data_IF_465364942695
#
_entry.id   IF_465364942695
#
_cell.length_a   1.000
_cell.length_b   1.000
_cell.length_c   1.000
_cell.angle_alpha   90.00
_cell.angle_beta   90.00
_cell.angle_gamma   90.00
#
_symmetry.space_group_name_H-M   'P 1'
#
loop_
_entity.id
_entity.type
_entity.pdbx_description
1 polymer ?
#
# COMPACT_ATOMS: atom_id res chain seq x y z
N UNK A 1 43.89 -9.65 -76.23
CA UNK A 1 42.66 -9.13 -75.44
C UNK A 1 41.85 -10.10 -74.58
N UNK A 2 42.31 -10.06 -73.42
CA UNK A 2 41.88 -10.72 -72.18
C UNK A 2 40.92 -9.82 -71.39
N UNK A 3 39.66 -10.60 -71.02
CA UNK A 3 38.46 -10.12 -70.48
C UNK A 3 38.86 -10.55 -68.51
N UNK A 4 38.82 -9.30 -67.84
CA UNK A 4 39.04 -10.46 -66.46
C UNK A 4 37.86 -9.69 -65.57
N UNK A 5 37.30 -10.78 -65.20
CA UNK A 5 35.87 -11.11 -64.92
C UNK A 5 35.55 -10.51 -63.01
N UNK A 6 35.43 -9.71 -62.75
CA UNK A 6 35.39 -9.26 -61.48
C UNK A 6 34.07 -9.19 -60.82
N UNK A 7 34.32 -10.67 -60.41
CA UNK A 7 32.86 -11.24 -59.10
C UNK A 7 32.94 -10.84 -57.72
N UNK A 8 31.84 -9.94 -57.55
CA UNK A 8 31.78 -9.06 -56.13
C UNK A 8 30.71 -9.96 -55.25
N UNK A 9 31.74 -10.56 -53.95
CA UNK A 9 30.72 -11.46 -53.07
C UNK A 9 30.61 -10.68 -52.74
N UNK A 10 29.18 -10.66 -52.61
CA UNK A 10 28.24 -9.28 -51.26
C UNK A 10 27.87 -10.69 -50.05
N UNK A 11 28.83 -10.52 -48.99
CA UNK A 11 28.61 -11.17 -47.55
C UNK A 11 27.73 -10.28 -47.07
N UNK A 12 26.63 -10.88 -46.53
CA UNK A 12 25.43 -10.25 -46.10
C UNK A 12 25.53 -10.57 -44.11
N UNK A 13 25.83 -9.96 -43.67
CA UNK A 13 26.01 -10.27 -42.20
C UNK A 13 24.51 -9.68 -41.97
N UNK A 14 24.08 -11.19 -40.85
CA UNK A 14 23.05 -11.15 -40.48
C UNK A 14 23.50 -10.34 -38.84
N UNK A 15 22.74 -9.36 -38.78
CA UNK A 15 22.76 -8.80 -37.52
C UNK A 15 21.80 -9.42 -36.45
N UNK A 16 22.04 -9.84 -35.95
CA UNK A 16 21.34 -10.76 -34.59
C UNK A 16 21.20 -9.19 -33.77
N UNK A 17 19.92 -8.65 -34.15
CA UNK A 17 19.11 -7.37 -32.38
C UNK A 17 18.84 -8.59 -31.34
N UNK A 18 19.83 -8.70 -30.30
CA UNK A 18 19.51 -8.74 -29.11
C UNK A 18 18.68 -8.16 -28.46
N UNK A 19 17.61 -7.89 -28.80
CA UNK A 19 16.33 -7.36 -28.27
C UNK A 19 16.07 -8.07 -26.49
N UNK A 20 17.04 -7.43 -25.31
CA UNK A 20 17.31 -7.54 -24.28
C UNK A 20 16.14 -6.75 -23.60
N UNK A 21 15.13 -7.94 -23.45
CA UNK A 21 13.64 -7.31 -22.63
C UNK A 21 14.36 -6.64 -21.33
N UNK A 22 14.10 -5.49 -20.78
CA UNK A 22 14.40 -5.03 -19.55
C UNK A 22 13.77 -5.45 -18.21
N UNK A 23 13.00 -6.69 -18.62
CA UNK A 23 11.94 -6.59 -17.50
C UNK A 23 12.12 -7.95 -16.95
N UNK A 24 13.38 -8.74 -16.80
CA UNK A 24 13.66 -10.34 -16.57
C UNK A 24 14.66 -9.67 -14.94
N UNK A 25 13.33 -8.75 -14.36
CA UNK A 25 13.84 -8.72 -12.65
C UNK A 25 13.93 -10.05 -12.04
N UNK A 26 15.23 -10.28 -11.31
CA UNK A 26 15.41 -11.47 -10.56
C UNK A 26 15.11 -11.91 -9.69
N UNK A 27 14.02 -13.47 -9.30
CA UNK A 27 13.19 -13.31 -7.88
C UNK A 27 13.82 -13.25 -6.65
N UNK A 28 14.06 -11.98 -6.57
CA UNK A 28 15.36 -12.36 -5.60
C UNK A 28 14.89 -13.23 -4.26
N UNK A 29 13.99 -14.13 -4.38
CA UNK A 29 12.79 -14.68 -3.30
C UNK A 29 12.65 -13.89 -2.63
N UNK A 30 12.27 -12.28 -2.53
CA UNK A 30 11.88 -11.08 -1.27
C UNK A 30 10.50 -10.82 -1.41
N UNK A 31 9.61 -10.89 -0.50
CA UNK A 31 7.65 -10.63 -0.63
C UNK A 31 7.76 -9.34 -1.00
N UNK A 32 7.17 -9.08 -1.91
CA UNK A 32 6.91 -7.47 -2.24
C UNK A 32 5.70 -7.32 -2.05
N UNK A 33 5.21 -6.07 -1.51
CA UNK A 33 3.92 -6.08 -0.55
C UNK A 33 3.75 -4.34 -1.27
N UNK A 34 2.44 -4.16 -1.55
CA UNK A 34 2.00 -2.99 -2.50
C UNK A 34 0.80 -2.41 -1.40
N UNK A 35 0.21 -1.26 -1.16
CA UNK A 35 -0.51 -1.09 -0.03
C UNK A 35 -1.44 0.20 -0.90
N UNK A 36 -2.44 0.76 -1.15
CA UNK A 36 -3.19 1.50 -1.71
C UNK A 36 -4.05 1.99 -0.63
N UNK A 37 -4.13 3.44 -0.33
CA UNK A 37 -4.71 4.13 0.09
C UNK A 37 -5.41 4.91 -0.61
N UNK A 38 -6.46 5.73 -0.27
CA UNK A 38 -7.01 7.08 -0.96
C UNK A 38 -6.40 8.35 -1.16
N UNK A 39 -6.07 8.71 0.07
CA UNK A 39 -5.33 9.60 0.35
C UNK A 39 -4.06 10.03 0.96
N UNK A 40 -3.14 10.89 0.58
CA UNK A 40 -2.20 10.86 1.13
C UNK A 40 -1.49 10.55 2.62
N UNK A 41 -2.04 9.29 3.49
CA UNK A 41 -1.86 9.51 4.95
C UNK A 41 -2.45 7.97 5.01
N UNK A 42 -3.30 7.82 4.31
CA UNK A 42 -4.53 6.41 4.67
C UNK A 42 -3.42 5.00 4.89
N UNK A 43 -2.17 4.54 3.70
CA UNK A 43 -1.59 3.19 4.08
C UNK A 43 -0.79 3.67 5.29
N UNK A 44 -0.45 4.75 5.81
CA UNK A 44 0.62 5.10 7.19
C UNK A 44 -0.94 4.97 8.42
N UNK A 45 -1.73 5.68 8.17
CA UNK A 45 -3.07 5.20 9.25
C UNK A 45 -2.77 4.20 9.59
N UNK A 46 -2.90 2.86 8.46
CA UNK A 46 -4.14 1.69 8.32
C UNK A 46 -2.92 0.28 8.52
N UNK A 47 -1.70 0.77 8.08
CA UNK A 47 -0.57 -0.23 8.07
C UNK A 47 1.07 0.24 8.05
N UNK A 48 1.22 1.51 8.28
CA UNK A 48 2.31 2.41 8.76
C UNK A 48 3.45 0.99 9.83
N UNK A 49 2.83 0.78 10.61
CA UNK A 49 3.17 -0.10 11.85
C UNK A 49 3.89 -1.75 10.87
N UNK A 50 3.00 -2.23 10.03
CA UNK A 50 3.28 -3.46 9.24
C UNK A 50 4.03 -3.33 8.03
N UNK A 51 4.40 -2.21 7.27
CA UNK A 51 5.51 -1.48 6.91
C UNK A 51 7.00 -1.60 6.98
N UNK A 52 6.73 -1.37 8.32
CA UNK A 52 8.05 -0.81 9.36
C UNK A 52 8.52 -2.41 9.38
N UNK A 53 7.76 -3.26 9.92
CA UNK A 53 7.65 -4.16 10.40
C UNK A 53 8.39 -5.59 9.15
N UNK A 54 8.17 -5.20 7.67
CA UNK A 54 8.37 -5.63 6.06
C UNK A 54 9.70 -4.71 6.16
N UNK A 55 9.73 -3.58 6.44
CA UNK A 55 11.33 -2.73 5.74
C UNK A 55 12.27 -2.86 6.79
N UNK A 56 12.26 -3.70 7.92
CA UNK A 56 13.40 -4.20 8.88
C UNK A 56 13.52 -5.52 8.37
N UNK A 57 12.76 -6.46 7.91
CA UNK A 57 13.45 -7.98 7.09
C UNK A 57 13.36 -7.60 5.84
N UNK A 58 14.08 -6.47 4.75
CA UNK A 58 14.40 -6.29 4.36
C UNK A 58 13.56 -6.89 2.87
N UNK A 59 12.16 -6.91 2.97
CA UNK A 59 11.35 -7.17 2.02
C UNK A 59 10.95 -5.31 1.35
N UNK A 60 10.28 -5.40 0.06
CA UNK A 60 10.24 -4.49 -0.69
C UNK A 60 8.75 -4.14 -0.88
N UNK A 61 8.29 -2.76 0.01
CA UNK A 61 7.16 -2.06 0.41
C UNK A 61 7.03 -0.95 -0.03
N UNK A 62 6.00 -0.93 -0.80
CA UNK A 62 4.96 0.31 -1.59
C UNK A 62 4.07 0.80 -0.76
N UNK A 63 3.84 2.22 -1.02
CA UNK A 63 2.93 2.82 -0.44
C UNK A 63 2.21 3.36 -1.53
N UNK A 64 0.70 3.67 -2.23
CA UNK A 64 0.21 4.13 -3.19
C UNK A 64 -1.12 4.92 -2.86
N UNK A 65 -0.61 6.57 -2.71
CA UNK A 65 -1.89 7.06 -2.65
C UNK A 65 -2.59 7.39 -4.19
N UNK A 66 -4.00 6.84 -4.00
CA UNK A 66 -4.66 7.04 -5.48
C UNK A 66 -5.07 8.31 -6.05
N UNK A 67 -4.99 9.24 -4.74
CA UNK A 67 -5.42 10.89 -5.17
C UNK A 67 -4.42 11.59 -4.95
N UNK A 68 -4.29 12.54 -4.76
CA UNK A 68 -3.05 13.84 -4.72
C UNK A 68 -3.00 14.68 -3.35
N UNK A 69 -4.32 14.31 -2.50
CA UNK A 69 -4.65 15.34 -1.58
C UNK A 69 -4.77 16.53 -1.56
N UNK A 70 -5.28 17.03 -2.61
CA UNK A 70 -5.51 18.56 -3.41
C UNK A 70 -6.43 19.22 -2.68
N UNK A 71 -7.46 18.95 -2.24
CA UNK A 71 -8.56 19.24 -1.01
C UNK A 71 -9.16 19.30 0.11
N UNK A 72 -8.02 18.04 0.79
CA UNK A 72 -8.19 17.91 2.33
C UNK A 72 -7.83 18.98 3.45
N UNK A 73 -7.81 20.30 3.41
CA UNK A 73 -7.49 20.97 4.30
C UNK A 73 -8.24 22.62 4.66
N UNK A 74 -8.47 23.08 5.84
CA UNK A 74 -9.34 24.17 6.07
C UNK A 74 -8.91 25.45 5.41
N UNK A 75 -7.54 25.71 5.41
CA UNK A 75 -7.25 27.08 4.18
C UNK A 75 -6.04 26.70 3.25
N UNK A 76 -5.27 25.55 2.80
CA UNK A 76 -4.77 25.17 1.64
C UNK A 76 -5.36 24.55 0.70
N UNK A 77 -5.61 24.37 -0.71
CA UNK A 77 -6.06 23.69 -1.74
C UNK A 77 -5.31 23.67 -2.36
N UNK A 78 -5.36 22.99 -3.60
CA UNK A 78 -5.54 22.64 -4.83
C UNK A 78 -3.60 22.09 -4.84
N UNK A 79 -3.11 23.28 -6.26
CA UNK A 79 -1.30 22.22 -6.10
C UNK A 79 -0.61 22.83 -5.21
N UNK A 80 -0.80 23.95 -4.30
CA UNK A 80 -0.10 23.86 -3.17
C UNK A 80 -0.26 23.10 -2.12
N UNK A 81 -1.76 22.21 -1.61
CA UNK A 81 -1.61 21.34 -0.45
C UNK A 81 -1.19 20.35 -1.44
N UNK A 82 -1.39 19.65 -2.55
CA UNK A 82 -0.81 18.14 -3.28
C UNK A 82 0.64 18.46 -3.34
N UNK A 83 1.30 19.34 -3.30
CA UNK A 83 2.92 19.52 -3.08
C UNK A 83 3.27 19.10 -2.00
N UNK A 84 2.59 19.93 -0.88
CA UNK A 84 2.86 19.97 1.11
C UNK A 84 2.96 18.15 0.88
N UNK A 85 1.61 18.16 1.03
CA UNK A 85 1.25 16.23 1.01
C UNK A 85 1.64 15.46 0.24
N UNK A 86 2.39 15.54 -0.45
CA UNK A 86 3.20 14.84 -1.36
C UNK A 86 4.58 15.16 -0.67
N UNK A 87 5.44 16.24 -0.41
CA UNK A 87 6.55 16.32 0.94
C UNK A 87 6.33 15.24 1.73
N UNK A 88 5.21 15.79 2.63
CA UNK A 88 4.76 14.83 3.75
C UNK A 88 4.67 13.48 3.72
N UNK A 89 4.19 12.40 2.64
CA UNK A 89 4.26 11.25 2.20
C UNK A 89 5.83 10.60 1.86
N UNK A 90 6.86 11.83 1.53
CA UNK A 90 8.18 11.30 1.08
C UNK A 90 8.91 11.49 1.96
N UNK A 91 8.86 12.46 3.56
CA UNK A 91 9.16 12.17 4.68
C UNK A 91 8.75 10.87 5.65
N UNK A 92 7.78 10.37 5.39
CA UNK A 92 6.87 9.22 5.93
C UNK A 92 7.45 8.08 5.30
N UNK A 93 7.64 7.98 3.65
CA UNK A 93 8.58 6.90 3.32
C UNK A 93 10.01 6.61 3.94
N UNK A 94 10.57 7.82 3.99
CA UNK A 94 11.85 7.69 4.14
C UNK A 94 12.18 7.25 6.06
N UNK A 95 11.37 7.97 6.28
CA UNK A 95 11.38 7.24 7.97
C UNK A 95 11.12 5.92 8.31
N UNK A 96 9.88 5.13 7.51
CA UNK A 96 9.71 3.68 7.07
C UNK A 96 10.63 2.76 6.18
N UNK A 97 11.43 3.62 5.69
CA UNK A 97 12.40 2.77 4.53
C UNK A 97 11.79 2.19 3.51
N UNK A 98 10.61 2.81 2.84
CA UNK A 98 9.99 2.07 2.38
C UNK A 98 9.79 3.16 0.33
N UNK A 99 8.89 2.79 -0.43
CA UNK A 99 8.40 3.45 -1.32
C UNK A 99 7.42 4.34 -1.37
N UNK A 100 7.24 5.14 -1.89
CA UNK A 100 5.76 6.32 -1.29
C UNK A 100 5.07 6.61 -3.22
N UNK A 101 4.41 6.30 -3.85
CA UNK A 101 4.04 6.75 -5.20
C UNK A 101 2.41 7.45 -4.38
N UNK A 102 2.29 9.08 -5.35
CA UNK A 102 1.08 9.51 -5.18
C UNK A 102 0.54 9.71 -6.98
N UNK A 103 -0.19 8.98 -7.00
CA UNK A 103 -1.01 9.09 -8.29
C UNK A 103 -2.06 11.06 -8.24
N UNK A 104 -2.20 10.81 -9.69
CA UNK A 104 -2.60 13.15 -9.70
C UNK A 104 -4.06 12.65 -10.15
N UNK A 105 -5.12 11.88 -9.17
CA UNK A 105 -6.41 12.10 -9.20
C UNK A 105 -6.52 13.16 -8.15
N UNK A 106 -7.92 14.06 -8.41
CA UNK A 106 -8.09 14.95 -7.57
C UNK A 106 -8.65 14.28 -6.26
N UNK A 107 -8.63 14.51 -5.19
CA UNK A 107 -9.12 14.65 -3.36
C UNK A 107 -10.51 14.90 -3.75
N UNK A 108 -11.51 14.22 -3.19
CA UNK A 108 -13.16 14.07 -3.37
C UNK A 108 -13.83 13.43 -4.23
N UNK A 109 -12.91 13.80 -5.69
CA UNK A 109 -13.62 13.67 -7.07
C UNK A 109 -12.97 12.27 -8.05
N UNK A 110 -12.13 11.30 -6.92
CA UNK A 110 -11.95 10.24 -7.44
C UNK A 110 -13.12 9.50 -7.94
N UNK A 111 -13.31 8.75 -9.06
CA UNK A 111 -14.28 7.74 -9.79
C UNK A 111 -13.32 6.33 -10.48
N UNK A 112 -14.34 5.50 -10.09
CA UNK A 112 -14.04 4.23 -10.43
C UNK A 112 -14.00 3.91 -12.05
N UNK A 113 -13.01 5.08 -12.79
CA UNK A 113 -13.09 4.74 -14.35
C UNK A 113 -12.11 3.64 -14.81
N UNK A 114 -12.04 3.58 -15.54
CA UNK A 114 -11.12 2.66 -16.84
C UNK A 114 -9.89 2.70 -16.53
N UNK A 115 -9.41 3.97 -16.93
CA UNK A 115 -8.00 4.67 -16.89
C UNK A 115 -7.68 4.77 -14.97
N UNK A 116 -8.28 5.07 -14.60
CA UNK A 116 -7.76 5.28 -12.97
C UNK A 116 -7.57 3.23 -12.87
N UNK A 117 -8.33 2.45 -12.99
CA UNK A 117 -8.31 0.98 -13.12
C UNK A 117 -6.71 0.66 -13.70
N UNK A 118 -6.93 1.20 -14.97
CA UNK A 118 -5.78 0.43 -15.44
C UNK A 118 -4.49 1.16 -14.86
N UNK A 119 -4.34 1.90 -13.93
CA UNK A 119 -3.25 2.23 -13.71
C UNK A 119 -3.38 1.77 -12.69
N UNK A 120 -3.85 1.56 -11.44
CA UNK A 120 -3.67 0.31 -10.34
C UNK A 120 -3.36 -0.80 -10.73
N UNK A 121 -3.98 -1.51 -12.06
CA UNK A 121 -3.42 -3.06 -12.58
C UNK A 121 -1.73 -2.55 -12.70
N UNK A 122 -1.34 -1.12 -13.88
CA UNK A 122 0.31 -1.45 -13.67
C UNK A 122 0.85 -1.08 -12.67
N UNK A 123 0.60 -0.44 -11.48
CA UNK A 123 1.23 -0.30 -10.62
C UNK A 123 1.60 -1.57 -9.98
N UNK A 124 0.41 -2.71 -9.54
CA UNK A 124 0.50 -3.99 -9.15
C UNK A 124 1.61 -4.55 -10.04
N UNK A 125 1.87 -4.44 -11.49
CA UNK A 125 2.52 -4.88 -11.89
C UNK A 125 3.57 -4.88 -12.49
N UNK A 126 4.43 -4.03 -12.38
CA UNK A 126 5.37 -3.02 -12.14
C UNK A 126 6.19 -3.44 -11.24
N UNK A 127 5.32 -3.48 -10.14
CA UNK A 127 5.44 -3.81 -8.33
C UNK A 127 5.99 -5.45 -8.37
N UNK A 128 5.62 -5.99 -9.45
CA UNK A 128 5.46 -7.51 -9.16
C UNK A 128 4.83 -8.04 -7.53
N UNK A 129 3.83 -7.41 -7.38
CA UNK A 129 2.94 -8.02 -5.95
C UNK A 129 2.76 -9.12 -5.58
N UNK A 130 3.08 -9.45 -4.13
CA UNK A 130 2.90 -11.26 -3.94
C UNK A 130 1.56 -10.44 -3.01
N UNK A 131 1.40 -9.31 -2.28
CA UNK A 131 0.19 -9.42 -1.13
C UNK A 131 0.00 -7.53 -1.85
N UNK A 132 -1.32 -7.71 -1.96
CA UNK A 132 -1.97 -5.66 -2.25
C UNK A 132 -2.77 -5.92 -1.01
N UNK A 133 -2.57 -4.74 0.04
CA UNK A 133 -3.74 -3.88 0.54
C UNK A 133 -4.20 -3.06 0.10
N UNK A 134 -5.21 -2.61 0.39
CA UNK A 134 -6.73 -1.90 -0.11
C UNK A 134 -7.35 -1.41 1.08
N UNK A 135 -8.49 -0.15 1.30
CA UNK A 135 -9.84 0.20 2.05
C UNK A 135 -10.84 -1.10 1.02
N UNK A 136 -11.78 -1.79 2.12
CA UNK A 136 -12.85 -2.06 1.94
C UNK A 136 -13.85 -1.00 0.80
N UNK A 137 -14.67 -1.69 -0.53
CA UNK A 137 -15.64 -1.08 -0.92
C UNK A 137 -16.59 -0.70 -0.21
N UNK A 138 -16.76 -0.21 1.03
CA UNK A 138 -17.62 -0.10 1.87
C UNK A 138 -16.98 0.84 3.05
N UNK A 139 -16.96 1.98 2.80
CA UNK A 139 -16.21 2.98 3.79
C UNK A 139 -17.67 4.44 4.02
N UNK A 140 -17.18 5.07 4.42
CA UNK A 140 -18.06 6.68 4.97
C UNK A 140 -17.49 7.50 3.49
N UNK A 141 -15.91 7.15 3.24
CA UNK A 141 -15.61 8.35 1.94
C UNK A 141 -15.81 8.13 0.74
N UNK A 142 -16.21 8.61 -0.03
CA UNK A 142 -16.71 8.20 -1.77
C UNK A 142 -15.34 7.54 -1.90
N UNK A 143 -13.85 8.40 -1.94
CA UNK A 143 -12.32 8.05 -2.49
C UNK A 143 -11.76 6.79 -1.67
N UNK A 144 -12.22 6.33 -0.35
CA UNK A 144 -11.66 5.25 -0.02
C UNK A 144 -12.81 4.24 -0.69
N UNK A 145 -14.04 4.08 -0.67
CA UNK A 145 -14.62 3.02 -1.89
C UNK A 145 -14.37 2.79 -2.79
N UNK A 146 -14.02 4.25 -3.44
CA UNK A 146 -13.82 3.77 -4.85
C UNK A 146 -12.11 3.37 -5.39
N UNK A 147 -11.36 3.65 -4.43
CA UNK A 147 -10.12 2.97 -4.17
C UNK A 147 -10.16 1.38 -3.84
N UNK A 148 -10.87 1.06 -3.00
CA UNK A 148 -10.98 -0.05 -2.97
C UNK A 148 -12.24 -1.14 -3.88
N UNK A 149 -13.27 -0.57 -4.65
CA UNK A 149 -13.52 -0.99 -6.14
C UNK A 149 -12.70 -1.28 -7.10
N UNK A 150 -11.67 -0.34 -6.98
CA UNK A 150 -10.47 -0.11 -8.28
C UNK A 150 -9.40 -1.40 -8.28
N UNK A 151 -9.55 -1.47 -6.73
CA UNK A 151 -8.18 -2.41 -6.56
C UNK A 151 -9.02 -3.87 -6.60
N UNK A 152 -10.02 -3.81 -5.88
CA UNK A 152 -10.55 -5.04 -6.38
C UNK A 152 -11.35 -6.09 -7.44
N UNK A 153 -11.00 -5.15 -8.71
CA UNK A 153 -11.70 -4.76 -9.60
C UNK A 153 -10.27 -5.35 -10.67
N UNK A 154 -9.35 -4.73 -10.04
CA UNK A 154 -7.90 -5.47 -10.85
C UNK A 154 -7.64 -6.55 -10.14
N UNK A 155 -7.80 -7.17 -9.20
CA UNK A 155 -7.29 -8.66 -8.59
C UNK A 155 -7.75 -9.70 -9.56
N UNK A 156 -8.27 -9.75 -10.84
CA UNK A 156 -8.66 -10.79 -11.50
C UNK A 156 -7.80 -10.19 -12.98
N UNK A 157 -7.77 -9.09 -12.86
CA UNK A 157 -7.02 -8.04 -14.45
C UNK A 157 -5.60 -8.21 -14.47
N UNK A 158 -5.13 -8.10 -12.96
CA UNK A 158 -3.18 -8.49 -12.77
C UNK A 158 -2.89 -9.58 -13.95
N UNK A 159 -3.45 -10.44 -13.79
CA UNK A 159 -3.12 -11.84 -14.51
C UNK A 159 -3.59 -11.69 -16.08
N UNK A 160 -4.51 -10.82 -16.55
CA UNK A 160 -4.65 -10.91 -17.89
C UNK A 160 -4.02 -10.47 -19.15
N UNK A 161 -3.13 -10.93 -19.82
CA UNK A 161 -2.16 -10.54 -20.63
C UNK A 161 -2.64 -9.10 -21.63
N UNK A 162 -3.38 -9.37 -22.42
CA UNK A 162 -4.30 -8.35 -23.44
C UNK A 162 -4.60 -7.14 -22.49
N UNK A 163 -4.98 -7.19 -20.99
CA UNK A 163 -4.96 -5.81 -20.30
C UNK A 163 -3.71 -5.15 -20.10
N UNK A 164 -3.19 -3.57 -20.18
CA UNK A 164 -1.96 -3.19 -20.11
C UNK A 164 -0.92 -4.25 -20.84
N UNK A 165 -1.40 -4.00 -21.72
CA UNK A 165 -0.11 -5.28 -22.54
C UNK A 165 1.42 -5.23 -22.62
N UNK A 166 1.63 -3.76 -22.49
CA UNK A 166 3.34 -3.20 -21.98
C UNK A 166 3.86 -3.65 -20.98
N UNK A 167 3.21 -3.97 -19.45
CA UNK A 167 3.32 -4.34 -18.66
C UNK A 167 3.11 -5.76 -18.30
N UNK A 168 4.27 -6.78 -18.18
CA UNK A 168 3.62 -7.96 -18.48
C UNK A 168 2.75 -8.38 -17.16
N UNK A 169 1.76 -9.21 -17.61
CA UNK A 169 1.03 -9.91 -16.73
C UNK A 169 1.45 -10.66 -15.45
N UNK A 170 0.94 -10.64 -14.21
CA UNK A 170 1.30 -11.52 -13.22
C UNK A 170 1.46 -12.94 -13.62
N UNK A 171 2.47 -13.67 -13.14
CA UNK A 171 2.41 -15.00 -13.29
C UNK A 171 2.11 -15.53 -11.89
N UNK A 172 1.39 -15.41 -11.27
CA UNK A 172 0.59 -15.56 -9.78
C UNK A 172 -0.06 -14.67 -9.50
N UNK A 173 -1.07 -14.95 -9.58
CA UNK A 173 -2.11 -14.00 -8.44
C UNK A 173 -1.65 -13.30 -6.87
N UNK A 174 -1.44 -12.18 -6.95
CA UNK A 174 -1.60 -11.94 -5.31
C UNK A 174 -2.37 -12.10 -4.46
N UNK A 175 -2.28 -12.13 -3.24
CA UNK A 175 -3.39 -11.92 -2.42
C UNK A 175 -3.41 -10.57 -1.79
N UNK A 176 -4.76 -10.46 -2.00
CA UNK A 176 -5.67 -9.15 -1.66
C UNK A 176 -5.90 -8.96 -0.15
N UNK A 177 -5.89 -8.00 0.54
CA UNK A 177 -6.30 -7.76 1.76
C UNK A 177 -7.27 -6.64 1.81
N UNK A 178 -7.98 -6.58 2.63
CA UNK A 178 -8.60 -5.37 3.40
C UNK A 178 -7.73 -4.38 4.59
N UNK A 179 -8.08 -3.27 4.41
CA UNK A 179 -7.69 -2.78 5.80
C UNK A 179 -8.80 -2.88 7.08
N UNK A 180 -8.53 -2.39 8.29
CA UNK A 180 -9.58 -2.47 9.07
C UNK A 180 -10.21 -1.42 8.95
N UNK A 181 -11.63 -1.23 9.59
CA UNK A 181 -12.56 -0.68 9.13
C UNK A 181 -13.64 -0.98 10.38
N UNK A 182 -14.78 0.08 10.93
CA UNK A 182 -15.60 0.03 11.99
C UNK A 182 -17.20 -0.42 11.01
N UNK A 183 -17.21 -0.03 9.76
CA UNK A 183 -18.59 -0.43 8.97
C UNK A 183 -18.97 -1.83 10.00
N UNK A 184 -20.08 -2.01 9.66
CA UNK A 184 -21.09 -2.82 9.95
C UNK A 184 -22.06 -3.76 8.52
N UNK A 185 -22.21 -2.99 7.34
CA UNK A 185 -22.98 -3.02 6.62
C UNK A 185 -22.13 -3.08 5.25
N UNK A 186 -22.38 -3.68 4.24
CA UNK A 186 -23.37 -4.95 4.19
C UNK A 186 -22.74 -6.05 5.30
N UNK A 187 -21.33 -5.96 5.77
CA UNK A 187 -20.87 -7.19 6.56
C UNK A 187 -19.99 -6.18 7.33
N UNK A 188 -19.48 -6.72 8.33
CA UNK A 188 -18.90 -6.59 9.49
C UNK A 188 -17.35 -6.87 9.39
N UNK A 189 -16.31 -5.96 9.35
CA UNK A 189 -14.79 -6.28 9.21
C UNK A 189 -14.45 -7.31 9.78
N UNK A 190 -13.27 -8.55 9.47
CA UNK A 190 -13.45 -9.85 10.02
C UNK A 190 -11.38 -9.80 9.71
N UNK A 191 -11.18 -9.65 11.04
CA UNK A 191 -10.01 -9.37 11.51
C UNK A 191 -9.18 -11.08 11.11
N UNK A 192 -8.52 -11.72 9.89
CA UNK A 192 -8.38 -12.51 9.84
C UNK A 192 -7.00 -12.54 9.35
N UNK A 193 -6.01 -11.80 9.63
CA UNK A 193 -4.48 -11.43 9.56
C UNK A 193 -4.47 -10.34 10.75
N UNK A 194 -3.90 -10.79 11.94
CA UNK A 194 -3.65 -9.82 12.61
C UNK A 194 -2.11 -9.86 12.89
N UNK A 195 -1.60 -7.70 12.98
CA UNK A 195 -0.07 -8.58 13.04
C UNK A 195 0.43 -7.34 14.44
N UNK A 196 0.92 -8.08 14.87
CA UNK A 196 1.55 -7.19 16.34
C UNK A 196 2.92 -6.23 16.30
N UNK A 197 2.15 -5.05 16.15
CA UNK A 197 3.21 -3.88 15.65
C UNK A 197 3.46 -3.34 17.48
N UNK A 198 3.49 -3.98 18.40
CA UNK A 198 4.20 -3.42 19.19
C UNK A 198 5.45 -2.68 19.64
N UNK A 199 6.40 -3.72 18.78
CA UNK A 199 7.43 -3.65 18.53
C UNK A 199 7.87 -2.19 17.93
N UNK A 200 7.36 -1.89 16.87
CA UNK A 200 7.75 -1.15 16.11
C UNK A 200 6.26 0.35 15.70
N UNK A 201 5.47 0.04 17.20
CA UNK A 201 4.61 1.50 17.11
C UNK A 201 5.74 2.52 17.41
N UNK A 202 6.48 3.13 17.55
CA UNK A 202 6.88 4.28 17.76
C UNK A 202 7.25 4.71 15.78
N UNK A 203 7.83 3.62 15.30
CA UNK A 203 8.12 3.82 13.53
C UNK A 203 6.39 4.03 12.94
N UNK A 204 5.57 3.72 13.47
CA UNK A 204 4.09 4.14 13.25
C UNK A 204 4.01 5.47 13.83
N UNK A 205 4.07 5.74 14.88
CA UNK A 205 3.79 7.00 15.34
C UNK A 205 4.74 7.79 14.60
N UNK A 206 5.78 7.93 14.08
CA UNK A 206 6.90 8.48 13.21
C UNK A 206 6.48 8.92 11.71
N UNK A 207 5.94 7.87 11.11
CA UNK A 207 5.07 8.15 10.44
C UNK A 207 4.15 8.76 9.89
N UNK A 208 2.91 8.63 10.55
CA UNK A 208 1.89 9.47 10.85
C UNK A 208 2.01 11.27 11.23
N UNK A 209 3.53 11.17 12.43
CA UNK A 209 3.74 12.66 12.33
C UNK A 209 4.40 13.38 11.40
N UNK A 210 4.99 12.60 10.16
CA UNK A 210 5.08 13.41 9.14
C UNK A 210 4.41 14.33 8.14
N UNK A 211 3.01 13.76 8.69
CA UNK A 211 1.52 14.30 7.66
C UNK A 211 1.08 15.03 8.59
N UNK A 212 1.70 16.22 8.59
CA UNK A 212 1.99 17.78 9.62
C UNK A 212 0.12 17.59 9.16
N UNK A 213 -0.29 18.21 7.83
CA UNK A 213 -1.18 18.92 7.35
C UNK A 213 -2.56 18.15 7.81
N UNK A 214 -2.36 16.89 8.22
CA UNK A 214 -3.46 16.09 8.57
C UNK A 214 -3.56 15.77 10.17
N UNK A 215 -2.61 15.33 10.69
CA UNK A 215 -2.75 14.70 11.97
C UNK A 215 -2.81 15.81 12.43
N UNK A 216 -1.85 17.38 12.40
CA UNK A 216 -1.79 18.49 13.34
C UNK A 216 -2.54 19.45 12.80
N UNK A 217 -3.29 19.64 11.46
CA UNK A 217 -4.21 20.71 11.04
C UNK A 217 -5.84 20.31 10.64
N UNK A 218 -5.48 19.29 9.61
CA UNK A 218 -7.28 18.99 8.91
C UNK A 218 -7.86 18.20 9.99
N UNK A 219 -7.82 17.04 10.47
CA UNK A 219 -8.37 16.36 11.42
C UNK A 219 -8.63 16.73 12.49
N UNK A 220 -7.60 17.67 13.30
CA UNK A 220 -8.53 18.28 14.33
C UNK A 220 -9.42 19.32 14.17
N UNK A 221 -9.31 20.06 13.22
CA UNK A 221 -9.81 20.90 12.48
C UNK A 221 -11.49 21.28 12.31
N UNK A 222 -11.60 19.60 11.22
CA UNK A 222 -12.97 18.97 10.84
C UNK A 222 -13.60 18.24 11.75
N UNK A 223 -12.81 17.95 13.03
CA UNK A 223 -13.31 17.07 14.08
C UNK A 223 -13.84 17.57 15.16
N UNK A 224 -13.38 18.85 14.95
CA UNK A 224 -13.48 19.83 16.32
C UNK A 224 -13.00 20.05 17.24
N UNK A 225 -11.39 19.63 17.50
CA UNK A 225 -10.65 19.88 18.60
C UNK A 225 -9.26 20.10 18.00
N UNK A 226 -9.11 21.18 17.04
CA UNK A 226 -8.15 21.83 16.74
C UNK A 226 -6.77 22.59 17.60
N UNK A 227 -8.25 23.11 18.44
CA UNK A 227 -7.43 23.81 19.89
C UNK A 227 -6.63 23.50 21.40
N UNK A 228 -6.90 21.53 21.08
CA UNK A 228 -6.24 20.44 21.12
C UNK A 228 -4.95 20.21 21.22
N UNK A 229 -4.45 20.66 19.62
CA UNK A 229 -3.17 20.41 19.59
C UNK A 229 -2.43 21.06 19.84
N UNK A 230 -1.37 20.30 20.91
CA UNK A 230 -0.33 20.70 21.41
C UNK A 230 0.95 21.52 20.51
N UNK A 231 1.45 22.61 21.26
CA UNK A 231 2.52 23.20 19.94
C UNK A 231 3.96 22.81 19.99
N UNK A 232 4.38 22.13 21.03
CA UNK A 232 5.53 22.07 21.21
C UNK A 232 5.52 20.65 20.84
N UNK A 233 6.80 19.79 20.27
CA UNK A 233 6.68 18.75 19.32
C UNK A 233 6.74 17.41 20.13
N UNK A 234 7.76 17.38 21.04
CA UNK A 234 7.38 16.24 22.16
C UNK A 234 6.18 16.04 22.63
N UNK A 235 5.31 16.94 22.68
CA UNK A 235 4.04 17.02 23.16
C UNK A 235 2.89 16.80 21.80
N UNK A 236 3.61 16.99 20.70
CA UNK A 236 2.45 16.33 19.91
C UNK A 236 2.65 14.86 19.29
N UNK A 237 3.81 14.38 19.56
CA UNK A 237 4.14 13.25 20.01
C UNK A 237 3.56 12.71 20.52
N UNK A 238 3.43 12.91 21.76
CA UNK A 238 2.83 12.38 22.84
C UNK A 238 0.99 12.02 22.83
N UNK A 239 0.80 13.25 22.75
CA UNK A 239 -0.94 14.02 22.30
C UNK A 239 -1.16 12.82 20.91
N UNK A 240 -0.36 12.30 19.76
CA UNK A 240 -0.75 11.64 18.63
C UNK A 240 -0.58 10.17 18.82
N UNK A 241 0.69 9.53 19.74
CA UNK A 241 0.50 8.00 20.31
C UNK A 241 -0.55 8.30 21.10
N UNK A 242 -1.07 8.88 22.15
CA UNK A 242 -2.36 8.14 23.02
C UNK A 242 -3.75 8.24 22.05
N UNK A 243 -3.89 9.14 20.86
CA UNK A 243 -4.88 8.87 19.85
C UNK A 243 -5.20 7.85 19.13
N UNK A 244 -3.70 7.63 18.37
CA UNK A 244 -3.68 6.66 17.81
C UNK A 244 -4.02 4.94 18.07
N UNK A 245 -3.31 4.85 19.18
CA UNK A 245 -3.54 3.17 20.18
C UNK A 245 -5.36 3.55 20.46
N UNK A 246 -5.39 1.71 20.19
CA UNK A 246 -6.76 1.35 20.69
C UNK A 246 -6.92 0.47 20.63
N UNK A 247 -8.10 0.11 21.90
CA UNK A 247 -8.28 -1.25 22.47
C UNK A 247 -8.19 -2.80 21.62
N UNK A 248 -7.68 -3.74 22.06
CA UNK A 248 -8.11 -4.88 21.39
C UNK A 248 -9.21 -5.65 21.79
N UNK A 249 -9.69 -5.71 20.44
CA UNK A 249 -11.19 -6.20 20.70
C UNK A 249 -11.03 -8.15 21.08
N UNK A 250 -12.35 -8.54 21.25
CA UNK A 250 -12.74 -10.15 21.12
C UNK A 250 -12.19 -10.81 20.48
N UNK A 251 -12.65 -10.18 19.46
CA UNK A 251 -12.92 -10.80 17.56
C UNK A 251 -10.81 -10.98 17.55
N UNK A 252 -10.13 -9.58 17.67
CA UNK A 252 -8.93 -9.07 17.33
C UNK A 252 -8.24 -10.19 18.39
N UNK A 253 -8.59 -10.54 19.28
CA UNK A 253 -7.63 -11.08 20.15
C UNK A 253 -8.03 -12.32 19.98
N UNK A 254 -9.09 -13.14 19.65
CA UNK A 254 -9.12 -14.82 18.99
C UNK A 254 -8.18 -14.66 18.07
N UNK A 255 -8.28 -14.04 17.07
CA UNK A 255 -7.41 -14.23 15.71
C UNK A 255 -5.70 -14.02 15.99
N UNK A 256 -5.24 -12.79 17.04
CA UNK A 256 -4.00 -13.21 18.05
C UNK A 256 -3.62 -13.87 18.39
N UNK A 257 -4.56 -14.69 19.45
CA UNK A 257 -4.29 -16.43 19.83
C UNK A 257 -4.20 -17.10 18.84
N UNK A 258 -4.80 -17.11 17.49
CA UNK A 258 -4.43 -17.87 16.71
C UNK A 258 -3.06 -18.08 15.77
N UNK A 259 -2.88 -16.73 15.61
CA UNK A 259 -1.30 -16.18 14.95
C UNK A 259 0.09 -16.49 16.14
N UNK A 260 0.08 -16.68 17.23
CA UNK A 260 1.00 -16.13 17.89
C UNK A 260 0.66 -17.06 19.62
N UNK A 261 -0.41 -17.65 19.81
CA UNK A 261 -1.00 -18.39 20.49
C UNK A 261 -0.69 -17.49 21.94
N UNK A 262 -1.17 -18.21 23.10
CA UNK A 262 -2.59 -17.37 23.78
C UNK A 262 -1.45 -16.51 25.09
N UNK A 263 -0.02 -17.46 25.12
CA UNK A 263 0.88 -16.31 25.93
C UNK A 263 1.49 -15.05 25.44
N UNK A 264 1.85 -15.31 23.92
CA UNK A 264 2.37 -14.00 23.18
C UNK A 264 1.34 -12.97 23.21
N UNK A 265 -0.11 -13.94 22.72
CA UNK A 265 -1.35 -12.55 22.27
C UNK A 265 -2.01 -11.77 23.67
N UNK A 266 -1.39 -12.52 24.84
CA UNK A 266 -1.98 -11.42 25.96
C UNK A 266 -0.88 -10.40 26.12
N UNK A 267 0.05 -10.12 26.05
CA UNK A 267 1.77 -9.32 25.91
C UNK A 267 1.59 -7.99 24.49
N UNK A 268 0.93 -8.42 23.69
CA UNK A 268 0.22 -7.56 22.37
C UNK A 268 -0.24 -6.50 23.02
N UNK A 269 0.30 -5.00 22.40
CA UNK A 269 -0.44 -3.44 23.07
C UNK A 269 -1.27 -2.88 21.69
N UNK A 270 -0.47 -3.09 20.64
CA UNK A 270 -0.57 -2.71 19.55
C UNK A 270 -0.98 -3.40 18.38
N UNK A 271 -1.84 -3.43 17.77
CA UNK A 271 -2.05 -4.17 16.41
C UNK A 271 -2.25 -3.33 15.07
N UNK A 272 -2.12 -4.05 14.06
CA UNK A 272 -2.48 -3.88 13.34
C UNK A 272 -3.50 -4.98 12.03
N UNK A 273 -4.84 -4.80 11.55
CA UNK A 273 -5.99 -5.82 11.34
C UNK A 273 -5.62 -6.10 10.09
N UNK A 274 -5.74 -7.31 9.38
CA UNK A 274 -6.35 -7.25 7.80
C UNK A 274 -6.91 -8.58 7.71
N UNK A 275 -8.26 -7.84 7.10
CA UNK A 275 -8.91 -9.04 5.79
C UNK A 275 -8.90 -9.71 4.84
N UNK A 276 -8.62 -10.75 4.36
CA UNK A 276 -8.53 -11.58 2.89
C UNK A 276 -9.96 -11.28 2.46
N UNK A 277 -9.46 -10.53 1.01
CA UNK A 277 -10.14 -10.78 -0.14
C UNK A 277 -10.21 -11.84 -0.52
N UNK A 278 -11.79 -12.06 -1.21
CA UNK A 278 -12.39 -13.32 -1.77
C UNK A 278 -11.59 -13.06 -2.99
N UNK A 279 -11.36 -12.17 -3.80
CA UNK A 279 -10.73 -11.77 -5.17
C UNK A 279 -9.43 -12.12 -5.06
N UNK A 280 -8.37 -12.59 -6.32
CA UNK A 280 -7.22 -12.99 -6.22
C UNK A 280 -6.48 -14.60 -5.74
N UNK A 281 -5.39 -14.32 -5.00
CA UNK A 281 -5.16 -15.60 -4.65
C UNK A 281 -5.79 -15.90 -3.42
N UNK A 282 -6.46 -16.98 -3.07
CA UNK A 282 -6.65 -17.59 -1.60
C UNK A 282 -5.75 -18.55 -0.90
N UNK A 283 -5.14 -17.52 0.14
CA UNK A 283 -4.07 -18.03 1.12
C UNK A 283 -4.56 -19.33 1.78
N UNK A 284 -3.88 -20.41 2.32
CA UNK A 284 -3.68 -21.40 3.46
C UNK A 284 -3.47 -20.38 4.44
N UNK A 285 -3.37 -20.71 5.62
CA UNK A 285 -2.71 -20.61 6.92
C UNK A 285 -0.73 -20.54 6.84
N UNK A 286 -0.75 -21.76 6.09
CA UNK A 286 1.08 -21.83 5.65
C UNK A 286 1.22 -20.32 4.78
N UNK A 287 0.34 -20.37 3.97
CA UNK A 287 0.86 -19.10 3.19
C UNK A 287 0.34 -17.90 3.56
N UNK A 288 0.04 -17.00 4.87
CA UNK A 288 -0.41 -16.61 4.72
C UNK A 288 0.88 -16.15 5.76
N UNK A 289 1.40 -17.27 6.65
CA UNK A 289 2.90 -17.21 7.85
C UNK A 289 3.67 -16.77 7.00
N UNK A 290 3.92 -17.39 5.52
CA UNK A 290 5.21 -17.18 4.46
C UNK A 290 4.82 -15.78 4.07
N UNK A 291 3.85 -15.75 3.84
CA UNK A 291 3.95 -13.87 3.24
C UNK A 291 3.73 -12.58 4.59
N UNK A 292 3.36 -12.62 5.75
CA UNK A 292 3.74 -12.33 6.74
C UNK A 292 4.66 -13.22 8.12
N UNK A 293 5.78 -13.07 7.68
CA UNK A 293 6.83 -13.78 8.35
C UNK A 293 7.09 -13.58 10.12
N UNK A 294 6.43 -12.02 10.63
CA UNK A 294 6.27 -11.12 11.69
C UNK A 294 5.18 -12.68 12.48
N UNK A 295 4.37 -13.37 11.70
CA UNK A 295 3.13 -14.21 12.60
C UNK A 295 4.18 -14.85 13.39
N UNK A 296 3.61 -15.87 14.22
CA UNK A 296 4.50 -16.97 15.26
C UNK A 296 5.77 -16.62 15.65
N UNK A 297 6.62 -15.26 15.50
CA UNK A 297 8.15 -15.50 15.92
C UNK A 297 7.68 -14.60 17.33
#
# INVERSE_FOLDING_TARGET
>A
MKTISLRFLMTLGLMTLFVVSPFAQKDTGKIRIIMFGAHPDDCDERSGGTAALFARMVYAVKFVSVTNGDAGHQSMKGKELAKRRYAETQESAKRLGISYDVLDNHDGLLMPTLEVRLEIIKKIREWNADVVLAPRPNDYHPDHRYTGVLVQDAAYMVAVPDIEPEVPALRKNPVFLYYEDHFQRPNPFRPDVVVDITPVYDKKIACLDAHVSQMYEWLPWIGGYYEEVPKGKEERIQWLTARTSRPINAQTMASLEKWYGKERASKVKEVECFEVCEYGAQPSDTEIKRLFPMLGQ
#
